data_IF_333529914389
#
_entry.id   IF_333529914389
#
_cell.length_a   1.000
_cell.length_b   1.000
_cell.length_c   1.000
_cell.angle_alpha   90.00
_cell.angle_beta   90.00
_cell.angle_gamma   90.00
#
_symmetry.space_group_name_H-M   'P 1'
#
loop_
_entity.id
_entity.type
_entity.pdbx_description
1 polymer ?
#
# COMPACT_ATOMS: atom_id res chain seq x y z
N UNK A 1 31.81 -3.64 21.24
CA UNK A 1 30.34 -3.31 21.18
C UNK A 1 29.43 -5.22 21.27
N UNK A 2 29.21 -5.78 22.03
CA UNK A 2 28.52 -6.98 22.38
C UNK A 2 27.15 -6.46 22.21
N UNK A 3 26.16 -6.88 20.91
CA UNK A 3 24.82 -6.41 21.26
C UNK A 3 24.52 -7.66 21.55
N UNK A 4 23.19 -7.76 22.47
CA UNK A 4 22.19 -8.99 22.75
C UNK A 4 21.44 -8.94 21.84
N UNK A 5 21.33 -10.51 21.53
CA UNK A 5 20.37 -11.18 20.78
C UNK A 5 18.81 -11.17 21.33
N UNK A 6 18.32 -10.92 21.25
CA UNK A 6 16.75 -10.99 21.61
C UNK A 6 15.74 -12.50 21.10
N UNK A 7 15.57 -13.27 21.73
CA UNK A 7 15.07 -14.29 21.46
C UNK A 7 13.59 -13.95 21.24
N UNK A 8 12.88 -13.86 20.56
CA UNK A 8 10.94 -13.53 20.03
C UNK A 8 10.47 -14.40 20.82
N UNK A 9 9.51 -13.92 21.58
CA UNK A 9 8.16 -15.11 22.39
C UNK A 9 7.39 -15.76 21.43
N UNK A 10 7.30 -17.44 21.70
CA UNK A 10 6.41 -18.30 21.32
C UNK A 10 4.94 -17.44 20.88
N UNK A 11 4.57 -16.56 21.40
CA UNK A 11 2.97 -16.02 21.19
C UNK A 11 3.10 -15.22 19.86
N UNK A 12 4.22 -14.71 19.68
CA UNK A 12 4.95 -14.29 18.03
C UNK A 12 5.11 -14.69 16.92
N UNK A 13 5.90 -16.05 17.39
CA UNK A 13 6.54 -16.44 16.44
C UNK A 13 4.79 -18.18 16.17
N UNK A 14 4.06 -17.90 16.48
CA UNK A 14 2.78 -18.80 16.24
C UNK A 14 2.15 -17.88 15.35
N UNK A 15 2.05 -16.74 15.40
CA UNK A 15 1.46 -15.72 13.97
C UNK A 15 2.13 -14.90 12.95
N UNK A 16 3.27 -15.17 13.65
CA UNK A 16 4.22 -14.63 12.29
C UNK A 16 3.68 -15.20 10.68
N UNK A 17 3.95 -14.48 9.98
CA UNK A 17 4.10 -14.98 8.46
C UNK A 17 5.02 -15.61 7.98
N UNK A 18 6.45 -15.45 8.65
CA UNK A 18 7.55 -15.72 8.42
C UNK A 18 8.47 -16.22 9.39
N UNK A 19 9.48 -17.31 9.67
CA UNK A 19 10.40 -17.73 10.03
C UNK A 19 11.75 -17.70 9.79
N UNK A 20 13.00 -17.57 10.59
CA UNK A 20 14.05 -17.51 10.04
C UNK A 20 14.30 -18.37 8.72
N UNK A 21 14.14 -19.36 8.74
CA UNK A 21 14.15 -20.41 7.18
C UNK A 21 13.75 -19.93 6.59
N UNK A 22 12.36 -19.46 6.46
CA UNK A 22 11.57 -19.31 5.19
C UNK A 22 12.17 -18.16 4.68
N UNK A 23 12.09 -16.87 5.65
CA UNK A 23 13.18 -15.55 5.39
C UNK A 23 14.09 -15.72 4.17
N UNK A 24 15.50 -16.74 4.57
CA UNK A 24 16.82 -17.26 4.21
C UNK A 24 16.02 -17.31 2.48
N UNK A 25 15.19 -18.47 2.99
CA UNK A 25 14.55 -19.09 1.66
C UNK A 25 14.53 -18.07 0.96
N UNK A 26 13.48 -17.41 0.84
CA UNK A 26 13.02 -16.25 0.15
C UNK A 26 13.34 -15.02 -0.38
N UNK A 27 14.58 -14.68 0.24
CA UNK A 27 15.58 -14.18 0.58
C UNK A 27 16.82 -14.56 -0.94
N UNK A 28 16.93 -15.47 -0.55
CA UNK A 28 18.14 -16.63 -1.74
C UNK A 28 17.18 -16.08 -3.01
N UNK A 29 15.96 -16.45 -2.96
CA UNK A 29 15.13 -16.90 -4.09
C UNK A 29 15.32 -15.07 -4.80
N UNK A 30 15.05 -14.13 -3.88
CA UNK A 30 14.73 -12.78 -4.97
C UNK A 30 15.92 -12.43 -4.80
N UNK A 31 17.46 -12.99 -4.33
CA UNK A 31 18.65 -12.48 -5.30
C UNK A 31 19.08 -13.88 -6.78
N UNK A 32 18.79 -14.79 -6.51
CA UNK A 32 18.92 -15.78 -7.96
C UNK A 32 18.15 -15.73 -8.95
N UNK A 33 16.35 -15.72 -8.59
CA UNK A 33 15.28 -15.75 -9.55
C UNK A 33 14.96 -14.26 -9.28
N UNK A 34 15.35 -13.01 -9.46
CA UNK A 34 14.28 -11.11 -9.03
C UNK A 34 12.89 -11.53 -10.05
N UNK A 35 13.49 -11.83 -10.88
CA UNK A 35 12.22 -11.75 -12.29
C UNK A 35 11.08 -12.99 -12.17
N UNK A 36 11.30 -14.33 -11.66
CA UNK A 36 10.03 -14.63 -11.09
C UNK A 36 9.39 -14.28 -9.83
N UNK A 37 10.38 -13.82 -8.65
CA UNK A 37 10.17 -13.65 -7.25
C UNK A 37 9.29 -12.45 -7.54
N UNK A 38 9.92 -11.64 -7.90
CA UNK A 38 9.10 -10.54 -7.89
C UNK A 38 7.59 -10.61 -8.66
N UNK A 39 7.69 -11.30 -9.54
CA UNK A 39 6.52 -11.01 -10.55
C UNK A 39 5.63 -12.00 -9.20
N UNK A 40 5.84 -13.16 -8.41
CA UNK A 40 4.81 -13.47 -7.73
C UNK A 40 4.63 -12.51 -6.80
N UNK A 41 5.32 -11.63 -6.00
CA UNK A 41 4.83 -10.77 -5.54
C UNK A 41 3.90 -9.83 -5.55
N UNK A 42 4.42 -9.19 -6.48
CA UNK A 42 3.41 -8.39 -7.27
C UNK A 42 2.39 -8.70 -8.10
N UNK A 43 2.07 -10.03 -8.05
CA UNK A 43 0.63 -10.62 -8.30
C UNK A 43 -0.38 -10.57 -7.30
N UNK A 44 -0.16 -10.41 -5.86
CA UNK A 44 -0.69 -10.18 -4.75
C UNK A 44 -1.68 -8.54 -4.29
N UNK A 45 -1.63 -7.76 -5.62
CA UNK A 45 -1.89 -6.74 -5.97
C UNK A 45 -2.95 -7.28 -7.08
N UNK A 46 -3.97 -5.84 -7.53
CA UNK A 46 -4.81 -6.08 -8.38
C UNK A 46 -4.23 -5.61 -9.52
N UNK A 47 -3.95 -5.62 -10.82
CA UNK A 47 -3.93 -4.86 -12.15
C UNK A 47 -4.80 -4.83 -12.68
N UNK A 48 -5.25 -3.58 -13.52
CA UNK A 48 -6.51 -3.46 -14.54
C UNK A 48 -5.79 -3.88 -16.03
N UNK A 49 -4.31 -3.89 -15.98
CA UNK A 49 -3.24 -4.32 -17.38
C UNK A 49 -2.28 -4.84 -16.37
N UNK A 50 -2.08 -6.66 -16.75
CA UNK A 50 -1.15 -7.20 -16.25
C UNK A 50 0.20 -6.95 -16.79
N UNK A 51 1.15 -6.91 -15.76
CA UNK A 51 2.78 -6.67 -16.78
C UNK A 51 3.20 -7.93 -16.82
N UNK A 52 4.14 -7.74 -18.08
CA UNK A 52 4.64 -9.05 -19.23
C UNK A 52 6.20 -8.95 -18.37
N UNK A 53 6.94 -7.82 -17.50
CA UNK A 53 8.10 -8.32 -16.77
C UNK A 53 8.09 -6.89 -15.43
N UNK A 54 8.63 -7.83 -14.55
CA UNK A 54 8.89 -7.35 -13.24
C UNK A 54 9.72 -6.69 -13.00
N UNK A 55 11.20 -6.88 -14.05
CA UNK A 55 12.05 -6.03 -13.58
C UNK A 55 13.09 -5.63 -14.89
N UNK A 56 13.17 -3.93 -15.52
CA UNK A 56 14.02 -3.55 -16.22
C UNK A 56 14.72 -2.38 -15.88
N UNK A 57 15.91 -2.93 -15.48
CA UNK A 57 17.00 -1.35 -15.27
C UNK A 57 18.18 -1.79 -15.66
N UNK A 58 19.15 -0.45 -15.33
CA UNK A 58 20.28 -0.25 -15.78
C UNK A 58 20.52 0.89 -14.65
N UNK A 59 21.87 0.66 -14.09
CA UNK A 59 22.49 1.65 -12.96
C UNK A 59 23.16 2.65 -13.72
N UNK A 60 23.85 2.33 -14.80
CA UNK A 60 24.90 3.31 -15.87
C UNK A 60 24.25 2.85 -17.01
N UNK A 61 23.91 3.71 -17.88
CA UNK A 61 23.29 4.63 -17.17
C UNK A 61 21.93 4.00 -16.24
N UNK A 62 21.48 5.27 -15.56
CA UNK A 62 19.95 5.17 -14.55
C UNK A 62 19.27 5.14 -15.24
N UNK A 63 18.42 3.92 -15.47
CA UNK A 63 17.33 4.25 -16.35
C UNK A 63 16.41 2.25 -15.05
N UNK A 64 15.53 2.53 -13.84
CA UNK A 64 15.22 1.62 -12.98
C UNK A 64 13.43 1.33 -13.09
N UNK A 65 13.21 0.84 -14.19
CA UNK A 65 11.81 0.36 -14.34
C UNK A 65 11.09 -1.22 -13.45
N UNK A 66 10.21 -0.85 -12.82
CA UNK A 66 9.76 -2.40 -12.46
C UNK A 66 7.98 -2.23 -12.89
N UNK A 67 7.91 -3.45 -13.37
CA UNK A 67 6.54 -3.55 -13.99
C UNK A 67 6.28 -2.30 -15.19
N UNK A 68 6.82 -2.21 -16.07
CA UNK A 68 6.80 -0.93 -16.77
C UNK A 68 5.85 -1.44 -18.00
N UNK A 69 4.80 -2.00 -18.31
CA UNK A 69 3.89 -1.76 -18.95
C UNK A 69 3.02 -2.07 -18.20
N UNK A 70 2.69 -2.46 -16.57
CA UNK A 70 1.35 -2.98 -16.15
C UNK A 70 0.49 -1.47 -15.91
N UNK A 71 -0.36 -1.41 -15.75
CA UNK A 71 -1.10 -0.47 -15.29
C UNK A 71 -2.44 -1.02 -14.12
N UNK A 72 -2.39 -0.08 -12.73
CA UNK A 72 -3.13 -0.68 -11.22
C UNK A 72 -3.32 1.12 -11.27
N UNK A 73 -4.37 1.18 -10.16
CA UNK A 73 -5.09 1.98 -9.57
C UNK A 73 -4.13 1.87 -7.47
N UNK A 74 -3.96 2.67 -7.64
CA UNK A 74 -3.34 2.70 -6.05
C UNK A 74 -4.61 2.82 -4.95
N UNK A 75 -5.61 3.81 -5.47
CA UNK A 75 -7.05 3.72 -4.34
C UNK A 75 -7.72 2.18 -4.69
N UNK A 76 -7.84 1.83 -5.82
CA UNK A 76 -9.21 0.11 -5.54
C UNK A 76 -7.81 -0.35 -5.22
N UNK A 77 -7.17 -0.49 -4.98
CA UNK A 77 -5.61 -1.62 -4.31
C UNK A 77 -6.50 -0.91 -2.68
N UNK A 78 -6.71 -0.22 -2.66
CA UNK A 78 -6.40 0.03 -1.16
C UNK A 78 -7.89 0.09 -0.36
N UNK A 79 -8.81 0.50 -1.18
CA UNK A 79 -10.42 0.98 -0.57
C UNK A 79 -10.70 0.11 -1.71
N UNK A 80 -11.72 -0.14 -2.97
CA UNK A 80 -12.33 -0.25 -3.77
C UNK A 80 -12.42 -2.36 -3.67
N UNK A 81 -11.19 -2.45 -4.36
CA UNK A 81 -11.32 -4.53 -3.73
C UNK A 81 -11.87 -4.86 -2.53
N UNK A 82 -11.72 -4.35 -1.37
CA UNK A 82 -12.00 -4.55 -0.16
C UNK A 82 -13.63 -4.33 -0.27
N UNK A 83 -14.49 -3.36 -1.02
CA UNK A 83 -15.82 -3.18 -0.54
C UNK A 83 -16.67 -4.28 -0.39
N UNK A 84 -16.05 -5.43 -1.54
CA UNK A 84 -17.52 -7.02 -1.74
C UNK A 84 -17.07 -7.46 0.14
N UNK A 85 -16.35 -7.55 0.36
CA UNK A 85 -16.19 -8.40 1.47
C UNK A 85 -16.06 -7.33 2.93
N UNK A 86 -15.50 -6.34 2.83
CA UNK A 86 -15.31 -5.45 4.40
C UNK A 86 -16.14 -4.51 4.40
N UNK A 87 -16.73 -4.27 3.18
CA UNK A 87 -17.47 -2.52 3.11
C UNK A 87 -17.77 -2.20 4.75
N UNK A 88 -18.03 -3.10 5.45
CA UNK A 88 -18.72 -2.02 7.21
C UNK A 88 -17.53 -2.37 8.20
N UNK A 89 -16.30 -3.18 7.55
CA UNK A 89 -14.97 -3.54 8.33
C UNK A 89 -14.31 -1.70 8.50
N UNK A 90 -14.16 -1.43 10.07
CA UNK A 90 -13.29 -0.45 10.19
C UNK A 90 -11.90 -0.06 9.46
N UNK A 91 -11.98 0.43 8.18
CA UNK A 91 -10.69 0.63 7.66
C UNK A 91 -9.46 1.73 7.92
N UNK A 92 -10.01 2.80 8.86
CA UNK A 92 -9.36 3.47 9.13
C UNK A 92 -9.48 4.05 10.97
N UNK A 93 -8.93 4.50 11.73
CA UNK A 93 -9.34 4.56 13.40
C UNK A 93 -8.50 6.31 13.01
N UNK A 94 -9.21 7.23 13.20
CA UNK A 94 -8.87 8.90 13.59
C UNK A 94 -9.00 8.92 15.08
N UNK A 95 -7.81 8.81 15.65
CA UNK A 95 -7.78 9.38 16.80
C UNK A 95 -7.48 10.63 17.56
N UNK A 96 -8.38 11.45 17.84
CA UNK A 96 -8.26 12.94 18.11
C UNK A 96 -7.36 12.99 19.57
N UNK A 97 -7.51 14.25 19.27
CA UNK A 97 -6.16 14.79 21.01
C UNK A 97 -7.79 14.45 22.06
N UNK A 98 -9.00 14.46 22.02
CA UNK A 98 -9.67 14.02 22.49
C UNK A 98 -10.54 13.09 22.37
N UNK A 99 -10.10 11.96 23.43
CA UNK A 99 -10.82 10.50 22.93
C UNK A 99 -11.70 9.99 22.05
N UNK A 100 -12.40 11.29 23.11
CA UNK A 100 -14.48 11.46 22.63
C UNK A 100 -14.93 11.84 20.98
N UNK A 101 -13.49 12.01 20.44
CA UNK A 101 -13.99 12.85 19.36
C UNK A 101 -13.14 11.54 18.57
N UNK A 102 -12.33 11.03 18.30
CA UNK A 102 -11.76 9.51 17.76
C UNK A 102 -13.24 8.84 16.89
N UNK A 103 -12.77 8.90 15.93
CA UNK A 103 -13.47 8.05 14.77
C UNK A 103 -13.16 6.62 14.05
N UNK A 104 -14.03 6.07 14.23
CA UNK A 104 -13.72 4.94 13.29
C UNK A 104 -14.88 4.99 11.79
N UNK A 105 -13.57 5.01 11.14
CA UNK A 105 -14.46 5.08 9.44
C UNK A 105 -14.13 3.49 9.06
N UNK A 106 -15.42 3.04 8.36
CA UNK A 106 -15.40 1.79 7.26
C UNK A 106 -14.97 2.22 6.04
N UNK A 107 -14.60 0.90 5.21
CA UNK A 107 -13.93 0.89 3.79
C UNK A 107 -15.10 1.77 3.02
N UNK A 108 -16.20 1.35 3.15
CA UNK A 108 -17.66 1.89 2.55
C UNK A 108 -17.79 3.52 2.97
N UNK A 109 -17.90 4.09 4.37
CA UNK A 109 -16.99 5.48 4.19
C UNK A 109 -15.44 6.15 3.77
N UNK A 110 -15.03 5.46 3.55
CA UNK A 110 -13.90 5.83 3.55
C UNK A 110 -13.61 5.98 1.31
N UNK A 111 -14.33 4.87 1.11
CA UNK A 111 -14.76 4.80 0.03
C UNK A 111 -15.32 6.11 -1.20
N UNK A 112 -16.53 6.56 -0.10
CA UNK A 112 -17.17 7.53 -0.28
C UNK A 112 -16.51 9.23 -0.27
N UNK A 113 -15.87 9.01 1.04
CA UNK A 113 -15.12 10.65 1.14
C UNK A 113 -14.13 10.46 0.26
N UNK A 114 -13.18 9.44 -0.38
CA UNK A 114 -12.09 9.16 -1.58
C UNK A 114 -13.02 10.02 -2.99
N UNK A 115 -13.62 9.32 -3.37
CA UNK A 115 -14.67 9.61 -4.28
C UNK A 115 -15.38 11.11 -4.35
N UNK A 116 -15.83 11.75 -3.27
CA UNK A 116 -15.92 13.29 -3.01
C UNK A 116 -14.73 13.80 -3.15
N UNK A 117 -13.73 13.75 -2.93
CA UNK A 117 -12.44 14.56 -2.95
C UNK A 117 -11.89 14.55 -4.43
N UNK A 118 -11.61 13.20 -4.88
CA UNK A 118 -11.61 12.94 -6.50
C UNK A 118 -12.70 14.12 -7.45
N UNK A 119 -13.97 14.12 -7.17
CA UNK A 119 -14.85 14.72 -7.87
C UNK A 119 -14.78 16.39 -7.73
N UNK A 120 -14.04 16.68 -6.51
CA UNK A 120 -13.66 18.37 -6.06
C UNK A 120 -12.65 18.40 -6.82
N UNK A 121 -11.61 17.75 -6.83
CA UNK A 121 -10.34 17.81 -7.89
C UNK A 121 -10.63 17.89 -9.15
N UNK A 122 -11.31 17.21 -9.68
CA UNK A 122 -11.61 17.22 -11.02
C UNK A 122 -12.69 18.27 -11.37
N UNK A 123 -13.40 18.71 -10.60
CA UNK A 123 -14.38 19.95 -11.08
C UNK A 123 -13.32 21.42 -10.65
N UNK A 124 -12.15 21.32 -10.45
CA UNK A 124 -11.31 22.25 -10.15
C UNK A 124 -10.17 21.97 -11.27
N UNK A 125 -10.56 21.44 -11.79
CA UNK A 125 -9.73 21.02 -13.28
C UNK A 125 -8.17 20.17 -13.03
N UNK A 126 -8.10 19.30 -12.31
CA UNK A 126 -6.52 18.91 -12.10
C UNK A 126 -7.18 17.26 -13.16
N UNK A 127 -5.64 17.06 -13.51
CA UNK A 127 -5.95 15.91 -14.67
C UNK A 127 -4.72 15.29 -14.40
N UNK A 128 -4.70 14.08 -15.11
CA UNK A 128 -3.88 12.90 -14.80
C UNK A 128 -2.07 14.06 -15.13
N UNK A 129 -1.43 13.44 -14.16
CA UNK A 129 0.24 13.99 -14.13
C UNK A 129 0.49 15.29 -13.25
N UNK A 130 -1.17 16.53 -12.83
CA UNK A 130 -0.92 17.53 -12.22
C UNK A 130 -0.25 17.07 -11.15
N UNK A 131 0.22 17.97 -10.02
CA UNK A 131 0.91 17.43 -9.32
C UNK A 131 0.31 18.91 -7.98
N UNK A 132 -0.23 18.08 -7.03
CA UNK A 132 -1.63 18.86 -5.77
C UNK A 132 -0.73 18.88 -4.51
N UNK A 133 -0.21 20.37 -4.18
CA UNK A 133 0.34 20.37 -2.93
C UNK A 133 -0.87 20.26 -1.74
N UNK A 134 -0.61 19.56 -0.52
CA UNK A 134 -1.68 19.08 0.27
C UNK A 134 -0.65 20.22 1.65
N UNK A 135 -1.64 21.11 1.96
CA UNK A 135 -0.99 21.46 3.41
C UNK A 135 -2.05 21.26 4.53
N UNK A 136 -1.71 20.32 5.16
CA UNK A 136 -2.38 19.63 6.34
C UNK A 136 -1.88 19.50 8.20
N UNK A 137 -3.00 20.52 8.87
CA UNK A 137 -2.69 20.89 10.13
C UNK A 137 -3.57 18.95 10.80
N UNK A 138 -2.93 18.77 11.78
CA UNK A 138 -3.58 17.44 13.03
C UNK A 138 -4.89 17.09 12.68
N UNK A 139 -5.81 17.44 11.96
CA UNK A 139 -7.32 17.28 11.84
C UNK A 139 -7.99 15.95 11.10
N UNK A 140 -8.21 15.49 11.51
CA UNK A 140 -9.52 14.47 10.63
C UNK A 140 -9.28 13.56 9.27
N UNK A 141 -9.07 14.69 8.41
CA UNK A 141 -9.24 14.21 6.89
C UNK A 141 -7.65 14.20 6.30
N UNK A 142 -6.97 13.37 6.55
CA UNK A 142 -5.20 13.00 6.33
C UNK A 142 -5.69 12.31 5.16
N UNK A 143 -6.02 11.10 5.28
CA UNK A 143 -5.94 9.85 4.17
C UNK A 143 -6.85 10.28 3.51
N UNK A 144 -8.19 10.97 3.23
CA UNK A 144 -8.99 10.75 2.16
C UNK A 144 -9.21 11.87 1.02
N UNK A 145 -7.14 12.50 0.69
CA UNK A 145 -7.12 12.58 -0.21
C UNK A 145 -5.52 12.68 -0.82
N UNK A 146 -5.12 11.90 0.03
CA UNK A 146 -3.72 11.41 -0.25
C UNK A 146 -4.47 9.66 -1.66
N UNK A 147 -5.58 9.07 -0.92
CA UNK A 147 -6.38 8.03 -2.01
C UNK A 147 -7.02 9.55 -2.73
#
# INVERSE_FOLDING_TARGET
>A
MSYSKFQVSQDFIDQAHINSELYEKLYKESLENPEQFWTKQANRIHWHKPFTKAYNSSFAPVDIKWFDDGELNVCYNCVDRHLPARANQVAFIWQADNPKKSKKITYRELYHRVCEMANILEANGVKKGDVVTKMLQGYGRKLTSIM
#
